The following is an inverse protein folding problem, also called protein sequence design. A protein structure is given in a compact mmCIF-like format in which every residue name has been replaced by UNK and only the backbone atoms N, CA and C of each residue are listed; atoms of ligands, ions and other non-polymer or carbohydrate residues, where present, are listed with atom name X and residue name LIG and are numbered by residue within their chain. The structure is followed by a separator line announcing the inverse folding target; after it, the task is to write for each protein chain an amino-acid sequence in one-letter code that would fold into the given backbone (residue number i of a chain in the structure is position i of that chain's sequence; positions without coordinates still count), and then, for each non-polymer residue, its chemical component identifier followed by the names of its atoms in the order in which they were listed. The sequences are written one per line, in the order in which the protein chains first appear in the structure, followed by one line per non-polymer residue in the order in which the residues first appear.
data_IF_316305037419
#
_entry.id   IF_316305037419
#
_cell.length_a   1.000
_cell.length_b   1.000
_cell.length_c   1.000
_cell.angle_alpha   90.00
_cell.angle_beta   90.00
_cell.angle_gamma   90.00
#
_symmetry.space_group_name_H-M   'P 1'
#
loop_
_entity.id
_entity.type
_entity.pdbx_description
1 polymer ?
#
# COMPACT_ATOMS: atom_id res chain seq x y z
N UNK A 1 -15.71 15.40 9.66
CA UNK A 1 -15.70 14.74 8.55
C UNK A 1 -14.38 15.16 7.68
N UNK A 2 -14.00 14.32 7.10
CA UNK A 2 -13.16 14.43 6.11
C UNK A 2 -13.55 14.14 4.39
N UNK A 3 -12.95 14.76 3.30
CA UNK A 3 -13.25 14.25 2.11
C UNK A 3 -12.00 14.13 0.99
N UNK A 4 -11.90 12.69 0.72
CA UNK A 4 -11.00 11.99 0.23
C UNK A 4 -11.46 11.98 -1.21
N UNK A 5 -10.43 12.78 -2.43
CA UNK A 5 -10.59 12.86 -3.87
C UNK A 5 -10.09 11.16 -4.34
N UNK A 6 -10.30 10.50 -4.70
CA UNK A 6 -9.79 9.47 -5.36
C UNK A 6 -10.18 8.60 -6.60
N UNK A 7 -11.03 9.79 -7.51
CA UNK A 7 -10.96 9.67 -9.02
C UNK A 7 -9.79 9.53 -9.60
N UNK A 8 -9.95 8.81 -10.52
CA UNK A 8 -8.29 8.58 -11.40
C UNK A 8 -7.39 7.64 -10.50
N UNK A 9 -7.38 7.01 -9.18
CA UNK A 9 -6.75 6.87 -8.49
C UNK A 9 -6.73 5.27 -8.78
N UNK A 10 -5.40 4.66 -9.50
CA UNK A 10 -5.54 3.11 -9.36
C UNK A 10 -5.45 2.26 -7.94
N UNK A 11 -6.00 0.88 -8.10
CA UNK A 11 -6.22 0.29 -6.74
C UNK A 11 -4.53 0.14 -6.52
N UNK A 12 -4.36 -0.12 -5.10
CA UNK A 12 -4.83 0.32 -3.63
C UNK A 12 -4.96 1.80 -3.15
N UNK A 13 -5.29 2.78 -3.91
CA UNK A 13 -4.44 4.11 -3.35
C UNK A 13 -6.03 4.42 -3.22
N UNK A 14 -7.11 4.24 -3.35
CA UNK A 14 -8.59 4.74 -2.69
C UNK A 14 -8.92 4.43 -1.26
N UNK A 15 -8.37 3.05 -1.18
CA UNK A 15 -8.31 2.33 -0.14
C UNK A 15 -7.25 2.78 1.03
N UNK A 16 -6.40 3.02 0.85
CA UNK A 16 -4.81 3.58 1.38
C UNK A 16 -5.52 5.36 1.88
N UNK A 17 -5.54 5.59 0.49
CA UNK A 17 -6.25 7.17 1.31
C UNK A 17 -7.04 7.15 2.34
N UNK A 18 -8.25 6.16 2.54
CA UNK A 18 -9.17 6.60 3.00
C UNK A 18 -9.07 6.05 4.55
N UNK A 19 -8.26 5.18 4.48
CA UNK A 19 -7.76 4.28 5.62
C UNK A 19 -6.83 4.81 6.69
N UNK A 20 -6.31 5.96 5.61
CA UNK A 20 -5.11 7.03 6.11
C UNK A 20 -6.06 8.04 6.71
N UNK A 21 -7.02 8.61 6.67
CA UNK A 21 -7.76 10.02 6.62
C UNK A 21 -8.87 9.30 8.15
N UNK A 22 -9.13 7.98 7.89
CA UNK A 22 -9.49 7.37 9.28
C UNK A 22 -8.80 7.29 10.45
N UNK A 23 -7.82 7.16 10.60
CA UNK A 23 -6.54 7.52 11.55
C UNK A 23 -6.88 8.57 12.20
N UNK A 24 -7.55 9.84 11.55
CA UNK A 24 -7.70 10.96 12.79
C UNK A 24 -8.84 11.38 12.47
N UNK A 25 -9.42 10.93 11.63
CA UNK A 25 -11.53 11.33 11.49
C UNK A 25 -12.31 9.91 11.96
N UNK A 26 -13.41 10.27 12.25
CA UNK A 26 -14.13 9.10 12.87
C UNK A 26 -15.03 8.92 11.10
N UNK A 27 -15.66 10.46 10.76
CA UNK A 27 -16.34 10.12 9.37
C UNK A 27 -15.17 10.30 8.07
N UNK A 28 -15.60 9.90 7.32
CA UNK A 28 -14.53 9.71 5.75
C UNK A 28 -15.58 9.74 4.47
N UNK A 29 -15.50 10.35 3.97
CA UNK A 29 -15.92 10.68 2.85
C UNK A 29 -15.10 10.31 1.35
N UNK A 30 -15.24 9.58 0.97
CA UNK A 30 -14.46 8.98 -0.53
C UNK A 30 -14.88 9.32 -1.54
N UNK A 31 -14.65 10.06 -2.76
CA UNK A 31 -15.40 9.77 -4.12
C UNK A 31 -14.22 8.90 -5.36
N UNK A 32 -14.68 8.19 -5.84
CA UNK A 32 -13.87 7.12 -6.48
C UNK A 32 -14.94 7.08 -7.79
N UNK A 33 -14.37 6.47 -9.00
CA UNK A 33 -14.82 6.68 -10.49
C UNK A 33 -15.04 5.17 -11.12
N UNK A 34 -15.06 4.28 -9.94
CA UNK A 34 -15.05 3.10 -10.53
C UNK A 34 -15.56 2.06 -9.52
N UNK A 35 -16.81 0.99 -9.92
CA UNK A 35 -17.25 0.13 -8.98
C UNK A 35 -16.00 -0.97 -8.28
N UNK A 36 -15.05 -1.21 -8.85
CA UNK A 36 -14.29 -2.12 -7.57
C UNK A 36 -13.45 -1.10 -6.68
N UNK A 37 -13.37 -0.04 -7.24
CA UNK A 37 -13.12 0.56 -5.75
C UNK A 37 -14.02 0.42 -4.65
N UNK A 38 -15.21 0.75 -5.25
CA UNK A 38 -16.07 0.72 -3.91
C UNK A 38 -16.02 -0.73 -3.23
N UNK A 39 -16.18 -1.61 -4.28
CA UNK A 39 -16.18 -3.20 -3.44
C UNK A 39 -14.81 -3.23 -2.36
N UNK A 40 -14.09 -2.54 -2.82
CA UNK A 40 -12.84 -2.70 -2.18
C UNK A 40 -12.80 -1.71 -0.84
N UNK A 41 -13.13 -0.76 -1.02
CA UNK A 41 -13.68 0.12 0.68
C UNK A 41 -15.08 -0.47 1.07
N UNK A 42 -15.65 -1.06 0.90
CA UNK A 42 -16.86 -1.96 1.59
C UNK A 42 -16.05 -3.08 1.82
N UNK A 43 -14.93 -3.80 1.56
CA UNK A 43 -14.31 -4.81 2.36
C UNK A 43 -13.63 -4.27 3.79
N UNK A 44 -12.57 -2.84 3.34
CA UNK A 44 -12.19 -2.49 4.14
C UNK A 44 -12.66 -2.28 5.44
N UNK A 45 -13.87 -1.73 5.25
CA UNK A 45 -14.88 -1.09 6.47
C UNK A 45 -15.58 -2.30 6.77
N UNK A 46 -15.67 -3.16 6.17
CA UNK A 46 -16.05 -4.44 7.11
C UNK A 46 -14.79 -5.15 7.86
N UNK A 47 -14.08 -5.20 7.65
CA UNK A 47 -12.66 -5.75 8.02
C UNK A 47 -12.13 -4.97 9.42
N UNK A 48 -12.85 -3.17 9.32
CA UNK A 48 -12.62 -2.61 10.36
C UNK A 48 -13.79 -2.57 11.60
N UNK A 49 -14.55 -3.03 11.02
CA UNK A 49 -15.94 -3.38 11.89
C UNK A 49 -16.47 -1.49 11.77
N UNK A 50 -16.72 -0.72 10.63
CA UNK A 50 -16.76 0.27 10.53
C UNK A 50 -18.53 0.68 9.40
N UNK A 51 -19.09 1.08 9.88
CA UNK A 51 -20.34 1.40 8.82
C UNK A 51 -19.98 1.93 7.82
N UNK A 52 -21.02 1.40 6.63
CA UNK A 52 -19.91 1.72 4.98
C UNK A 52 -21.49 2.20 4.90
N UNK A 53 -21.99 3.66 3.99
CA UNK A 53 -22.69 4.02 3.22
C UNK A 53 -22.31 4.23 1.60
N UNK A 54 -22.92 4.14 0.40
CA UNK A 54 -22.59 4.41 -0.72
C UNK A 54 -23.72 5.14 -1.26
N UNK A 55 -23.12 6.04 -2.18
CA UNK A 55 -24.20 7.00 -2.60
C UNK A 55 -23.62 7.01 -4.34
N UNK A 56 -24.39 6.70 -5.29
CA UNK A 56 -24.09 6.85 -6.52
C UNK A 56 -24.55 7.87 -7.72
N UNK A 57 -23.80 8.90 -7.55
CA UNK A 57 -24.15 9.98 -8.18
C UNK A 57 -23.95 10.41 -9.54
N UNK A 58 -23.24 9.33 -10.40
CA UNK A 58 -23.57 9.09 -11.82
C UNK A 58 -22.49 7.53 -12.38
N UNK A 59 -22.84 7.33 -13.63
CA UNK A 59 -21.98 5.94 -13.93
C UNK A 59 -20.48 5.44 -13.80
N UNK A 60 -20.14 7.09 -13.64
CA UNK A 60 -18.47 7.09 -13.35
C UNK A 60 -18.02 7.72 -11.72
N UNK A 61 -19.24 8.19 -10.93
CA UNK A 61 -18.81 8.88 -9.89
C UNK A 61 -19.58 8.04 -8.69
N UNK A 62 -18.80 7.91 -7.55
CA UNK A 62 -19.09 7.01 -6.41
C UNK A 62 -18.77 7.79 -5.20
N UNK A 63 -20.08 7.87 -4.32
CA UNK A 63 -19.89 8.48 -3.11
C UNK A 63 -19.17 7.79 -1.91
N UNK A 64 -18.57 7.11 -1.68
CA UNK A 64 -18.60 5.75 -0.15
C UNK A 64 -18.23 6.60 1.25
N UNK A 65 -18.58 6.62 2.50
CA UNK A 65 -18.84 7.06 3.48
C UNK A 65 -18.99 5.94 4.18
N UNK A 66 -17.34 6.27 5.41
CA UNK A 66 -17.12 5.04 5.85
C UNK A 66 -16.74 5.95 7.34
N UNK A 67 -18.13 5.20 8.27
CA UNK A 67 -17.86 5.67 9.71
C UNK A 67 -17.63 4.88 10.70
N UNK A 68 -16.99 5.14 11.56
CA UNK A 68 -16.47 4.43 12.90
C UNK A 68 -17.20 4.66 13.58
N UNK A 69 -17.82 3.26 13.89
CA UNK A 69 -19.13 2.77 14.88
C UNK A 69 -18.84 2.84 16.51
N UNK A 70 -19.28 3.69 17.11
CA UNK A 70 -18.85 3.54 18.55
C UNK A 70 -19.78 2.55 19.38
N UNK A 71 -19.23 1.18 18.97
CA UNK A 71 -20.12 0.51 19.89
C UNK A 71 -18.93 -1.22 19.65
N UNK A 72 -18.81 -1.69 20.70
CA UNK A 72 -17.77 -2.73 21.10
C UNK A 72 -16.44 -2.84 20.15
N UNK A 73 -15.14 -2.32 20.31
CA UNK A 73 -14.23 -2.53 20.07
C UNK A 73 -14.30 -4.27 19.95
N UNK A 74 -14.75 -4.81 18.97
CA UNK A 74 -14.42 -6.23 18.64
C UNK A 74 -14.03 -5.51 17.32
N UNK A 75 -12.89 -4.24 17.36
CA UNK A 75 -11.74 -4.46 16.81
C UNK A 75 -11.23 -6.14 16.83
N UNK A 76 -11.41 -6.77 15.78
CA UNK A 76 -10.76 -7.82 15.30
C UNK A 76 -9.35 -6.74 15.24
N UNK A 77 -8.76 -6.06 16.34
CA UNK A 77 -7.84 -6.12 16.74
C UNK A 77 -6.87 -7.69 15.81
N UNK A 78 -6.12 -7.32 14.66
CA UNK A 78 -5.23 -8.82 14.22
C UNK A 78 -4.63 -9.25 15.71
N UNK A 79 -5.29 -10.27 16.07
CA UNK A 79 -4.86 -10.79 17.38
C UNK A 79 -3.80 -10.66 17.86
N UNK A 80 -3.54 -9.64 19.02
CA UNK A 80 -2.25 -8.80 20.30
C UNK A 80 -1.37 -9.86 19.02
N UNK A 81 -0.85 -9.28 18.10
CA UNK A 81 0.50 -9.29 17.69
C UNK A 81 1.60 -9.73 18.62
N UNK A 82 1.27 -11.48 18.86
CA UNK A 82 2.41 -11.64 19.78
C UNK A 82 4.00 -11.47 19.03
N UNK A 83 4.65 -11.08 19.36
CA UNK A 83 6.16 -11.02 19.00
C UNK A 83 6.62 -11.89 17.66
N UNK A 84 5.78 -12.69 17.02
CA UNK A 84 6.11 -13.70 16.26
C UNK A 84 5.21 -12.71 14.65
N UNK A 85 4.80 -11.94 14.58
CA UNK A 85 4.42 -11.16 13.53
C UNK A 85 5.28 -10.75 12.45
N UNK A 86 6.56 -10.48 12.69
CA UNK A 86 7.25 -9.94 11.75
C UNK A 86 7.60 -10.95 10.39
N UNK A 87 7.35 -10.20 9.61
CA UNK A 87 7.31 -10.78 7.78
C UNK A 87 8.49 -10.26 7.05
N UNK A 88 8.98 -11.04 6.58
CA UNK A 88 9.87 -10.40 5.05
C UNK A 88 9.20 -10.85 3.75
N UNK A 89 9.76 -9.36 2.92
CA UNK A 89 9.29 -9.48 1.66
C UNK A 89 10.27 -9.58 1.00
N UNK A 90 10.34 -10.55 -0.22
CA UNK A 90 11.17 -10.70 -1.48
C UNK A 90 10.82 -10.30 -2.80
N UNK A 91 11.94 -9.93 -3.52
CA UNK A 91 11.63 -8.81 -4.59
C UNK A 91 12.35 -9.33 -5.56
N UNK A 92 11.77 -9.82 -6.66
CA UNK A 92 12.99 -10.53 -7.44
C UNK A 92 12.34 -9.85 -9.04
N UNK A 93 12.06 -9.06 -9.30
CA UNK A 93 11.53 -8.01 -10.35
C UNK A 93 11.62 -6.64 -10.59
N UNK A 94 11.57 -5.77 -10.94
CA UNK A 94 10.90 -4.57 -11.39
C UNK A 94 9.40 -4.14 -11.10
N UNK A 95 8.95 -5.08 -11.77
CA UNK A 95 7.62 -5.39 -12.09
C UNK A 95 6.99 -6.18 -11.36
N UNK A 96 5.68 -6.29 -11.17
CA UNK A 96 4.39 -7.06 -10.26
C UNK A 96 3.81 -7.93 -11.58
N UNK A 97 4.03 -9.42 -11.58
CA UNK A 97 3.44 -10.31 -12.72
C UNK A 97 4.28 -10.47 -13.89
N UNK A 98 3.17 -11.25 -14.97
CA UNK A 98 3.87 -11.74 -15.71
C UNK A 98 2.57 -11.10 -16.88
N UNK A 99 3.34 -9.72 -17.22
CA UNK A 99 2.23 -9.07 -18.63
C UNK A 99 2.72 -8.10 -19.08
N UNK A 100 1.55 -6.95 -19.60
CA UNK A 100 1.84 -5.71 -19.56
C UNK A 100 3.18 -5.36 -17.96
N UNK A 101 4.31 -4.72 -19.12
CA UNK A 101 5.32 -4.21 -18.77
C UNK A 101 5.29 -2.82 -17.77
N UNK A 102 4.37 -1.83 -18.47
CA UNK A 102 4.06 -0.36 -17.77
C UNK A 102 2.80 -0.67 -16.69
N UNK A 103 2.11 -1.89 -16.86
CA UNK A 103 1.14 -2.13 -15.34
C UNK A 103 1.86 -2.99 -14.59
N UNK A 104 2.94 -3.86 -15.02
CA UNK A 104 3.38 -4.41 -13.83
C UNK A 104 4.59 -3.24 -13.08
N UNK A 105 4.88 -2.08 -13.69
CA UNK A 105 5.62 -1.00 -12.86
C UNK A 105 4.60 -0.58 -12.01
N UNK A 106 3.22 0.14 -12.50
CA UNK A 106 2.54 0.84 -11.67
C UNK A 106 2.23 -0.16 -10.21
N UNK A 107 2.00 -1.45 -10.88
CA UNK A 107 1.64 -2.23 -9.61
C UNK A 107 2.80 -2.93 -8.41
N UNK A 108 4.27 -2.46 -8.89
CA UNK A 108 5.34 -2.90 -8.09
C UNK A 108 5.30 -1.14 -7.11
N UNK A 109 5.15 -0.31 -7.75
CA UNK A 109 5.03 1.13 -7.09
C UNK A 109 4.39 1.35 -5.88
N UNK A 110 3.00 0.60 -6.73
CA UNK A 110 1.80 0.67 -5.82
C UNK A 110 2.11 -0.35 -4.08
N UNK A 111 2.27 -1.69 -4.46
CA UNK A 111 2.78 -2.14 -3.83
C UNK A 111 3.82 -2.14 -2.44
N UNK A 112 5.20 -1.13 -3.13
CA UNK A 112 5.70 -0.73 -2.22
C UNK A 112 5.23 -0.02 -0.94
N UNK A 113 4.40 1.02 -2.12
CA UNK A 113 3.94 1.98 -0.92
C UNK A 113 2.75 1.45 -0.22
N UNK A 114 2.46 0.43 -0.90
CA UNK A 114 1.28 -0.03 0.32
C UNK A 114 1.55 -0.87 1.63
N UNK A 115 2.81 -1.05 1.40
CA UNK A 115 3.72 -1.33 2.45
C UNK A 115 3.91 -0.44 3.73
N UNK A 116 4.39 0.97 3.06
CA UNK A 116 4.50 1.96 3.81
C UNK A 116 3.38 2.60 4.63
N UNK A 117 2.13 1.73 4.40
CA UNK A 117 1.32 2.30 5.13
C UNK A 117 0.12 0.77 5.90
N UNK A 118 1.69 -0.20 6.07
CA UNK A 118 0.84 -1.14 7.09
C UNK A 118 1.03 -0.39 8.96
N UNK A 119 0.20 -1.23 9.34
CA UNK A 119 0.77 -1.00 10.90
C UNK A 119 1.94 -1.59 11.33
N UNK A 120 2.20 -2.78 11.26
CA UNK A 120 3.64 -3.68 10.97
C UNK A 120 4.44 -3.53 9.76
N UNK A 121 4.89 -2.52 9.77
CA UNK A 121 6.10 -2.91 8.41
C UNK A 121 7.18 -4.24 8.41
N UNK A 122 7.38 -4.56 6.94
CA UNK A 122 8.41 -5.90 7.22
C UNK A 122 9.46 -5.43 8.05
N UNK A 123 10.14 -6.51 8.54
CA UNK A 123 11.22 -6.64 9.29
C UNK A 123 12.75 -6.12 8.37
N UNK A 124 12.20 -7.03 6.68
CA UNK A 124 13.13 -6.74 6.03
C UNK A 124 12.57 -7.24 4.33
N UNK A 125 13.30 -6.37 3.86
CA UNK A 125 12.83 -6.26 2.16
C UNK A 125 13.66 -6.47 1.62
N UNK A 126 14.22 -7.63 0.93
CA UNK A 126 15.55 -8.05 0.13
C UNK A 126 15.77 -8.28 -1.28
N UNK A 127 15.91 -7.77 -2.10
CA UNK A 127 15.75 -7.62 -3.58
C UNK A 127 17.03 -8.18 -3.79
N UNK A 128 16.35 -8.89 -5.44
CA UNK A 128 17.82 -9.83 -6.16
C UNK A 128 17.40 -9.78 -7.47
N UNK A 129 18.27 -10.70 -7.99
CA UNK A 129 17.78 -10.31 -9.71
C UNK A 129 17.74 -9.10 -10.42
N UNK A 130 16.38 -9.15 -11.05
CA UNK A 130 15.69 -7.98 -11.62
C UNK A 130 15.13 -6.84 -10.73
N UNK A 131 14.96 -7.22 -9.59
CA UNK A 131 14.77 -6.49 -8.14
C UNK A 131 15.38 -5.40 -8.21
N UNK A 132 17.17 -5.66 -7.60
CA UNK A 132 17.42 -4.75 -7.63
C UNK A 132 17.81 -3.60 -7.97
N UNK A 133 17.35 -2.68 -9.09
CA UNK A 133 17.01 -1.57 -9.99
C UNK A 133 16.48 -0.85 -8.58
N UNK A 134 15.45 -1.22 -8.27
CA UNK A 134 14.37 -0.60 -7.44
C UNK A 134 14.85 0.09 -6.34
N UNK A 135 16.33 -0.48 -5.98
CA UNK A 135 17.74 0.26 -4.38
C UNK A 135 18.05 1.36 -5.24
N UNK A 136 18.34 1.63 -6.51
CA UNK A 136 18.91 2.41 -7.08
C UNK A 136 18.40 4.39 -6.75
N UNK A 137 19.50 4.93 -7.18
CA UNK A 137 19.20 6.33 -6.62
C UNK A 137 17.93 6.77 -7.97
N UNK A 138 18.17 6.13 -8.60
CA UNK A 138 17.39 6.82 -9.74
C UNK A 138 15.83 5.93 -9.89
N UNK A 139 15.76 4.76 -8.83
CA UNK A 139 14.71 4.62 -8.74
C UNK A 139 13.23 5.37 -7.93
N UNK A 140 12.10 5.28 -8.69
CA UNK A 140 11.08 6.06 -8.46
C UNK A 140 10.19 5.40 -6.94
N UNK A 141 10.81 4.31 -5.76
CA UNK A 141 10.19 3.58 -5.01
C UNK A 141 11.33 3.87 -3.65
N UNK A 142 12.24 4.63 -4.23
CA UNK A 142 13.68 5.31 -3.35
C UNK A 142 12.57 5.86 -1.84
N UNK A 143 12.39 7.11 -2.04
CA UNK A 143 11.62 7.75 -1.18
C UNK A 143 10.37 6.79 -0.11
N UNK A 144 9.85 5.86 -0.71
CA UNK A 144 9.25 5.09 0.07
C UNK A 144 10.35 3.71 1.14
N UNK A 145 11.16 2.96 0.52
CA UNK A 145 11.55 2.80 0.91
C UNK A 145 12.61 3.20 2.25
N UNK A 146 13.11 4.39 1.53
CA UNK A 146 13.85 5.16 2.72
C UNK A 146 12.72 5.13 3.65
N UNK A 147 11.39 5.94 4.05
CA UNK A 147 10.52 5.68 4.80
C UNK A 147 10.98 4.50 5.85
N UNK A 148 10.46 3.37 5.06
CA UNK A 148 10.47 2.02 5.47
C UNK A 148 12.23 1.55 6.54
N UNK A 149 12.85 2.34 5.88
CA UNK A 149 14.31 1.74 6.25
C UNK A 149 14.30 3.17 7.67
N UNK A 150 14.21 4.28 7.53
CA UNK A 150 14.68 5.50 8.76
C UNK A 150 13.35 4.81 9.95
N UNK A 151 12.25 3.75 9.60
CA UNK A 151 11.07 3.28 10.56
C UNK A 151 11.45 2.09 11.10
N UNK A 152 13.02 1.25 10.69
CA UNK A 152 13.65 0.07 11.10
C UNK A 152 13.48 -0.96 10.45
N UNK A 153 12.96 -0.71 9.04
CA UNK A 153 13.12 -1.83 8.31
C UNK A 153 14.45 -2.13 7.53
N UNK A 154 14.83 -3.32 7.58
CA UNK A 154 16.24 -3.59 7.12
C UNK A 154 16.05 -3.64 5.43
N UNK A 155 16.94 -3.36 4.72
CA UNK A 155 17.11 -3.40 3.49
C UNK A 155 17.97 -3.90 2.96
N UNK A 156 17.74 -4.78 2.04
CA UNK A 156 19.30 -5.72 1.52
C UNK A 156 18.77 -5.84 -0.18
N UNK A 157 20.12 -5.61 -0.70
CA UNK A 157 20.14 -5.96 -2.06
C UNK A 157 21.62 -7.14 -2.28
N UNK A 158 20.65 -7.94 -3.58
CA UNK A 158 21.87 -8.61 -3.79
C UNK A 158 23.00 -8.49 -4.45
N UNK A 159 24.14 -8.31 -3.53
CA UNK A 159 25.63 -7.73 -4.60
C UNK A 159 26.09 -8.70 -5.93
N UNK A 160 25.55 -9.60 -5.86
CA UNK A 160 25.80 -10.73 -6.96
C UNK A 160 25.16 -10.10 -8.11
N UNK A 161 23.93 -9.28 -8.01
CA UNK A 161 22.96 -9.10 -8.88
C UNK A 161 23.32 -7.41 -8.67
N UNK A 162 24.05 -6.76 -8.17
CA UNK A 162 24.12 -5.61 -8.52
C UNK A 162 25.67 -5.32 -9.27
N UNK A 163 26.33 -6.39 -9.27
CA UNK A 163 27.51 -6.23 -9.94
C UNK A 163 27.35 -6.62 -11.32
N UNK A 164 26.61 -7.63 -11.43
CA UNK A 164 26.17 -8.19 -13.04
C UNK A 164 25.36 -7.26 -13.91
N UNK A 165 24.49 -6.52 -12.88
CA UNK A 165 23.76 -5.39 -13.60
C UNK A 165 24.63 -4.15 -13.85
N UNK A 166 26.04 -4.14 -13.12
CA UNK A 166 26.55 -3.18 -13.17
C UNK A 166 25.53 -1.92 -12.67
N UNK A 167 24.75 -1.95 -11.08
CA UNK A 167 24.64 -1.22 -10.15
C UNK A 167 25.15 -0.36 -8.96
N UNK A 168 26.27 -1.65 -8.42
CA UNK A 168 27.03 -1.46 -7.49
C UNK A 168 27.25 -0.27 -6.75
N UNK A 169 27.48 0.84 -7.84
CA UNK A 169 28.26 2.08 -7.12
C UNK A 169 26.62 3.53 -7.27
N UNK A 170 25.64 2.89 -7.77
CA UNK A 170 24.35 3.24 -7.98
C UNK A 170 23.67 2.89 -6.74
N UNK A 171 23.90 2.03 -5.96
CA UNK A 171 23.27 1.85 -4.54
C UNK A 171 22.53 2.99 -3.69
N UNK A 172 21.37 3.56 -3.21
CA UNK A 172 21.31 4.96 -2.47
C UNK A 172 21.30 4.47 -1.06
#
# INVERSE_FOLDING_TARGET
MVKVNAVGMACPLPVIETRKALRTEDVVETTVDNKIATENLRKMAAELGYAYELKEESVDRFVVTVTKTEGEKTVRVPAAHKDTDEYIVVIDSPTMGKGDEQLGKNLMKGFIYSLTEQDVLPRRIIFYNGGVPLITKDSEVLEDLQKMAAAGTEIFGCGACLNFYGLTEKVA
#
